data_IF_160020069842
#
_entry.id   IF_160020069842
#
_cell.length_a   1.000
_cell.length_b   1.000
_cell.length_c   1.000
_cell.angle_alpha   90.00
_cell.angle_beta   90.00
_cell.angle_gamma   90.00
#
_symmetry.space_group_name_H-M   'P 1'
#
loop_
_entity.id
_entity.type
_entity.pdbx_description
1 polymer ?
#
# COMPACT_ATOMS: atom_id res chain seq x y z
N UNK A 1 -6.99 -0.99 -10.20
CA UNK A 1 -6.86 0.62 -10.03
C UNK A 1 -5.97 0.84 -11.20
N UNK A 2 -5.76 0.59 -12.22
CA UNK A 2 -4.70 2.00 -13.04
C UNK A 2 -4.07 3.02 -12.50
N UNK A 3 -2.64 2.83 -12.67
CA UNK A 3 -2.21 3.98 -12.20
C UNK A 3 -2.25 5.18 -12.16
N UNK A 4 -2.92 6.07 -11.76
CA UNK A 4 -3.19 7.36 -11.13
C UNK A 4 -2.42 8.64 -10.76
N UNK A 5 -3.03 9.81 -10.80
CA UNK A 5 -1.67 10.99 -10.32
C UNK A 5 -1.42 11.01 -9.57
N UNK A 6 0.07 10.80 -8.82
CA UNK A 6 0.48 10.54 -7.30
C UNK A 6 -0.67 11.60 -6.72
N UNK A 7 -0.93 10.94 -5.17
CA UNK A 7 -1.66 11.38 -4.76
C UNK A 7 -1.20 12.64 -3.48
N UNK A 8 -1.46 13.79 -3.80
CA UNK A 8 -1.06 14.83 -3.04
C UNK A 8 -0.50 15.07 -1.53
N UNK A 9 0.13 15.53 -1.22
CA UNK A 9 0.72 14.70 0.02
C UNK A 9 -0.12 15.27 1.45
N UNK A 10 -0.84 13.91 1.59
CA UNK A 10 -2.04 14.12 2.11
C UNK A 10 -1.78 13.89 3.76
N UNK A 11 -2.60 15.01 4.75
CA UNK A 11 -1.83 15.15 6.29
C UNK A 11 -1.87 13.43 6.49
N UNK A 12 -0.86 13.05 7.33
CA UNK A 12 -0.25 11.58 7.58
C UNK A 12 -1.87 11.42 8.47
N UNK A 13 -2.63 11.67 8.85
CA UNK A 13 -4.20 11.20 9.46
C UNK A 13 -5.14 10.73 8.53
N UNK A 14 -5.11 11.80 7.58
CA UNK A 14 -6.14 11.35 6.37
C UNK A 14 -5.45 10.17 5.65
N UNK A 15 -4.18 9.95 5.58
CA UNK A 15 -4.06 8.60 4.70
C UNK A 15 -3.79 7.99 5.30
N UNK A 16 -3.87 7.80 6.98
CA UNK A 16 -3.70 6.61 7.74
C UNK A 16 -5.26 6.26 7.75
N UNK A 17 -6.42 6.91 7.46
CA UNK A 17 -8.01 6.59 7.59
C UNK A 17 -7.91 6.07 6.37
N UNK A 18 -7.61 6.83 4.91
CA UNK A 18 -7.78 6.18 3.46
C UNK A 18 -7.54 4.38 3.61
N UNK A 19 -6.02 4.29 4.07
CA UNK A 19 -5.50 2.73 4.13
C UNK A 19 -6.64 1.81 5.19
N UNK A 20 -7.13 2.48 6.17
CA UNK A 20 -7.61 1.59 7.03
C UNK A 20 -8.76 1.52 7.03
N UNK A 21 -9.46 2.28 5.71
CA UNK A 21 -10.99 2.20 5.04
C UNK A 21 -11.13 1.12 4.67
N UNK A 22 -9.73 0.73 3.68
CA UNK A 22 -9.87 -0.35 2.74
C UNK A 22 -9.55 -1.34 2.83
N UNK A 23 -8.00 -1.25 3.60
CA UNK A 23 -7.16 -2.48 3.79
C UNK A 23 -7.52 -3.29 4.77
N UNK A 24 -8.35 -2.86 5.94
CA UNK A 24 -9.81 -3.72 6.88
C UNK A 24 -10.37 -4.90 6.49
N UNK A 25 -11.12 -4.72 4.90
CA UNK A 25 -11.84 -5.22 4.22
C UNK A 25 -11.38 -6.43 3.58
N UNK A 26 -9.91 -6.53 3.62
CA UNK A 26 -10.00 -8.15 3.58
C UNK A 26 -9.58 -8.99 4.82
N UNK A 27 -9.85 -10.49 4.11
CA UNK A 27 -9.30 -11.29 5.19
C UNK A 27 -7.39 -11.09 6.01
N UNK A 28 -6.88 -11.04 4.65
CA UNK A 28 -5.65 -10.94 4.74
C UNK A 28 -4.74 -10.16 3.89
N UNK A 29 -3.42 -9.63 3.88
CA UNK A 29 -3.24 -8.85 2.69
C UNK A 29 -1.42 -9.27 3.46
N UNK A 30 -0.36 -9.55 2.16
CA UNK A 30 0.70 -10.09 2.36
C UNK A 30 1.45 -9.58 1.49
N UNK A 31 2.40 -8.42 1.85
CA UNK A 31 3.51 -7.77 0.86
C UNK A 31 4.90 -8.40 0.92
N UNK A 32 5.36 -9.00 0.06
CA UNK A 32 6.62 -9.41 0.15
C UNK A 32 7.42 -8.18 -0.53
N UNK A 33 8.50 -7.48 0.02
CA UNK A 33 9.44 -6.89 -0.91
C UNK A 33 10.37 -6.88 -0.50
N UNK A 34 11.43 -7.11 -1.32
CA UNK A 34 13.01 -7.39 -1.53
C UNK A 34 13.81 -7.00 -2.31
N UNK A 35 14.77 -7.07 -2.45
CA UNK A 35 15.87 -6.99 -3.62
C UNK A 35 16.08 -4.95 -3.55
N UNK A 36 16.37 -4.41 -2.37
CA UNK A 36 16.57 -3.28 -2.03
C UNK A 36 17.65 -2.52 -2.74
N UNK A 37 17.47 -1.86 -3.49
CA UNK A 37 18.45 -1.08 -4.05
C UNK A 37 18.56 0.38 -3.60
N UNK A 38 19.34 1.00 -2.74
CA UNK A 38 18.82 2.19 -1.87
C UNK A 38 20.28 3.20 -2.59
N UNK A 39 19.90 4.35 -2.68
CA UNK A 39 20.70 5.24 -3.42
C UNK A 39 20.93 6.49 -2.48
N UNK A 40 21.79 6.87 -1.61
CA UNK A 40 22.27 7.63 -0.77
C UNK A 40 21.78 9.61 -1.08
N UNK A 41 20.85 10.31 -1.34
CA UNK A 41 21.06 11.64 -1.99
C UNK A 41 22.01 12.75 -0.83
N UNK A 42 21.88 12.82 0.17
CA UNK A 42 22.72 12.99 0.92
C UNK A 42 22.21 13.03 2.39
N UNK A 43 22.77 13.00 3.39
CA UNK A 43 22.98 12.79 5.02
C UNK A 43 21.86 12.49 5.35
N UNK A 44 20.94 13.23 5.28
CA UNK A 44 19.15 13.27 5.82
C UNK A 44 18.50 12.52 5.03
N UNK A 45 18.96 12.41 3.43
CA UNK A 45 17.88 11.74 2.60
C UNK A 45 18.39 10.38 1.48
N UNK A 46 17.59 9.64 1.52
CA UNK A 46 17.84 8.50 0.53
C UNK A 46 16.14 7.46 -0.53
N UNK A 47 16.62 7.66 -1.68
CA UNK A 47 15.98 6.64 -2.57
C UNK A 47 16.15 5.41 -2.24
N UNK A 48 14.65 4.36 -2.27
CA UNK A 48 14.77 2.97 -2.55
C UNK A 48 14.34 2.75 -3.50
N UNK A 49 14.60 1.94 -4.08
CA UNK A 49 13.96 0.95 -5.64
C UNK A 49 13.73 -0.47 -4.80
N UNK A 50 12.63 -1.10 -4.67
CA UNK A 50 12.35 -2.19 -4.02
C UNK A 50 11.51 -3.28 -5.14
N UNK A 51 11.59 -4.26 -4.96
CA UNK A 51 10.83 -5.31 -6.16
C UNK A 51 9.39 -5.88 -4.86
N UNK A 52 8.43 -5.83 -5.40
CA UNK A 52 7.27 -6.21 -4.44
C UNK A 52 6.69 -6.58 -5.04
N UNK A 53 5.76 -7.99 -4.66
CA UNK A 53 4.65 -8.53 -4.50
C UNK A 53 3.82 -8.90 -3.61
N UNK A 54 2.24 -8.51 -3.91
CA UNK A 54 1.18 -7.71 -2.86
C UNK A 54 -0.01 -9.25 -3.22
N UNK A 55 0.19 -9.68 -2.11
CA UNK A 55 -1.32 -10.79 -1.66
C UNK A 55 -2.46 -10.01 -0.88
N UNK A 56 -3.51 -10.11 -1.75
CA UNK A 56 -4.55 -9.35 -0.90
C UNK A 56 -5.66 -11.02 -0.89
N UNK A 57 -6.22 -11.47 -0.27
CA UNK A 57 -7.17 -11.93 -0.22
C UNK A 57 -8.44 -12.05 1.04
N UNK A 58 -9.59 -12.26 -0.30
CA UNK A 58 -11.16 -11.43 0.23
C UNK A 58 -11.22 -13.11 0.53
N UNK A 59 -12.07 -12.99 1.93
CA UNK A 59 -13.35 -13.80 2.11
C UNK A 59 -14.51 -13.75 1.84
N UNK A 60 -15.01 -15.18 1.25
CA UNK A 60 -16.09 -15.25 0.25
C UNK A 60 -17.11 -15.87 1.36
N UNK A 61 -18.52 -16.27 1.30
CA UNK A 61 -19.63 -16.97 1.67
C UNK A 61 -19.08 -18.55 1.31
N UNK A 62 -19.26 -19.59 2.51
CA UNK A 62 -18.77 -20.98 2.58
C UNK A 62 -17.32 -21.30 2.55
N UNK A 63 -16.91 -20.18 3.17
CA UNK A 63 -15.26 -20.49 3.04
C UNK A 63 -14.44 -19.94 1.89
N UNK A 64 -14.83 -19.86 0.62
CA UNK A 64 -14.23 -19.46 -0.62
C UNK A 64 -13.35 -18.24 -0.69
N UNK A 65 -12.23 -18.22 -1.51
CA UNK A 65 -11.36 -16.99 -1.13
C UNK A 65 -11.30 -16.32 -2.62
N UNK A 66 -11.36 -15.32 -2.72
CA UNK A 66 -10.57 -14.76 -4.10
C UNK A 66 -9.34 -14.08 -3.77
N UNK A 67 -8.31 -14.02 -4.57
CA UNK A 67 -7.07 -13.59 -4.79
C UNK A 67 -7.18 -12.92 -5.40
N UNK A 68 -6.06 -10.93 -4.90
CA UNK A 68 -5.90 -10.50 -6.18
C UNK A 68 -4.40 -10.30 -5.71
N UNK A 69 -3.53 -10.66 -6.68
CA UNK A 69 -1.73 -10.73 -6.81
C UNK A 69 -1.45 -9.81 -7.66
N UNK A 70 -0.46 -8.99 -7.21
CA UNK A 70 -0.27 -7.70 -8.26
C UNK A 70 1.60 -7.44 -7.96
N UNK A 71 2.26 -7.33 -8.74
CA UNK A 71 3.96 -7.19 -8.70
C UNK A 71 4.46 -6.16 -9.68
N UNK A 72 5.08 -5.31 -8.84
CA UNK A 72 6.22 -4.38 -9.74
C UNK A 72 7.62 -3.56 -8.71
N UNK A 73 7.52 -2.51 -8.71
CA UNK A 73 8.89 -1.68 -8.11
C UNK A 73 7.75 -0.84 -7.15
N UNK A 74 8.72 -0.78 -5.54
CA UNK A 74 8.19 0.58 -5.28
C UNK A 74 9.35 1.35 -5.53
N UNK A 75 8.72 2.53 -5.70
CA UNK A 75 10.00 4.12 -5.87
C UNK A 75 10.01 5.13 -4.21
N UNK A 76 10.69 4.17 -3.23
CA UNK A 76 10.34 5.22 -2.08
C UNK A 76 11.45 6.31 -1.99
N UNK A 77 11.21 7.13 -1.40
CA UNK A 77 11.57 8.73 -0.71
C UNK A 77 12.06 8.13 0.75
N UNK A 78 12.77 7.94 1.89
CA UNK A 78 13.09 8.35 2.94
C UNK A 78 13.83 9.46 3.37
N UNK A 79 12.85 10.09 4.69
CA UNK A 79 14.04 10.89 4.98
C UNK A 79 14.44 11.05 6.83
N UNK A 80 15.80 11.32 7.52
CA UNK A 80 16.08 11.05 8.37
C UNK A 80 15.64 12.28 9.25
N UNK A 81 14.69 11.93 10.45
CA UNK A 81 14.16 13.19 11.10
C UNK A 81 15.70 13.85 12.09
N UNK A 82 15.53 15.04 12.08
CA UNK A 82 16.63 16.22 12.78
C UNK A 82 16.60 15.52 14.49
N UNK A 83 15.22 15.57 14.87
CA UNK A 83 15.08 15.38 15.95
C UNK A 83 15.29 14.49 17.09
N UNK A 84 15.17 12.88 15.96
CA UNK A 84 15.23 11.82 16.76
C UNK A 84 16.63 10.86 16.07
N UNK A 85 16.77 11.11 14.60
CA UNK A 85 17.24 10.63 14.36
C UNK A 85 16.73 9.60 13.65
N UNK A 86 16.02 9.42 13.55
CA UNK A 86 15.00 7.86 12.67
C UNK A 86 14.61 8.32 11.30
N UNK A 87 15.14 6.86 10.53
CA UNK A 87 14.58 7.66 9.14
C UNK A 87 13.23 7.08 8.71
N UNK A 88 12.56 7.68 8.08
CA UNK A 88 11.02 7.89 7.98
C UNK A 88 10.37 7.71 6.26
N UNK A 89 9.90 7.24 6.09
CA UNK A 89 9.01 7.19 4.66
C UNK A 89 8.14 8.29 4.41
N UNK A 90 8.79 9.42 2.83
CA UNK A 90 8.43 10.74 2.80
C UNK A 90 7.42 10.30 1.62
N UNK A 91 7.74 9.36 0.59
CA UNK A 91 6.99 8.94 -0.18
C UNK A 91 6.58 7.61 -0.59
N UNK A 92 6.07 6.91 -0.81
CA UNK A 92 5.79 5.71 -1.84
C UNK A 92 5.42 5.95 -3.05
N UNK A 93 5.69 5.43 -4.57
CA UNK A 93 5.01 5.40 -5.71
C UNK A 93 5.09 4.05 -5.72
N UNK A 94 4.08 2.93 -6.16
CA UNK A 94 4.63 1.96 -6.97
C UNK A 94 3.76 1.85 -8.12
N UNK A 95 4.90 1.22 -8.93
CA UNK A 95 4.94 1.28 -10.47
C UNK A 95 4.33 -0.28 -10.37
N UNK A 96 3.03 -0.57 -10.52
CA UNK A 96 2.67 -1.76 -10.92
C UNK A 96 3.31 -2.17 -12.32
N UNK A 97 3.82 -3.75 -12.63
CA UNK A 97 4.20 -4.43 -13.93
C UNK A 97 3.03 -5.61 -14.17
N UNK A 98 2.38 -6.01 -13.29
CA UNK A 98 1.83 -7.19 -13.67
C UNK A 98 0.83 -6.99 -12.12
N UNK A 99 -0.57 -7.96 -12.71
CA UNK A 99 -1.05 -8.41 -12.05
C UNK A 99 -2.05 -9.74 -12.37
N UNK A 100 -3.06 -10.50 -11.09
CA UNK A 100 -3.59 -11.61 -11.18
C UNK A 100 -4.59 -11.41 -10.69
N UNK A 101 -5.24 -12.21 -10.78
CA UNK A 101 -7.31 -12.47 -10.56
C UNK A 101 -7.80 -10.72 -10.63
N UNK A 102 -9.02 -10.45 -10.29
CA UNK A 102 -9.72 -8.82 -10.39
C UNK A 102 -9.52 -8.54 -9.61
N UNK A 103 -9.47 -7.22 -10.54
CA UNK A 103 -8.93 -6.18 -9.72
C UNK A 103 -9.76 -5.03 -8.80
N UNK A 104 -11.23 -5.68 -9.01
CA UNK A 104 -12.19 -5.38 -8.48
C UNK A 104 -12.08 -5.68 -6.94
N UNK A 105 -11.74 -6.53 -6.53
CA UNK A 105 -11.56 -6.89 -5.12
C UNK A 105 -10.97 -6.19 -4.07
N UNK A 106 -10.54 -4.95 -4.80
CA UNK A 106 -10.03 -3.39 -4.05
C UNK A 106 -10.59 -2.74 -3.52
N UNK A 107 -12.43 -2.54 -4.43
CA UNK A 107 -13.44 -1.33 -4.44
C UNK A 107 -14.42 -2.63 -3.93
N UNK A 108 -14.55 -4.05 -3.47
CA UNK A 108 -15.39 -4.62 -2.76
C UNK A 108 -14.72 -3.98 -1.00
N UNK A 109 -13.50 -4.44 -1.01
CA UNK A 109 -12.45 -4.46 0.08
C UNK A 109 -13.38 -3.21 0.94
N UNK A 110 -13.01 -2.22 0.04
CA UNK A 110 -13.69 -1.09 0.90
C UNK A 110 -15.13 -0.93 1.11
N UNK A 111 -15.94 -1.61 0.32
CA UNK A 111 -17.42 -1.60 0.75
C UNK A 111 -17.56 -2.61 2.09
N UNK A 112 -16.67 -3.33 2.18
CA UNK A 112 -16.41 -4.20 3.23
C UNK A 112 -16.62 -3.62 4.07
N UNK A 113 -15.43 -2.89 4.48
CA UNK A 113 -15.01 -1.81 5.76
C UNK A 113 -15.99 -0.95 5.88
N UNK A 114 -16.57 -0.14 4.96
CA UNK A 114 -17.82 0.84 5.44
C UNK A 114 -19.08 -0.03 5.81
N UNK A 115 -19.44 -0.98 5.56
CA UNK A 115 -20.57 -1.75 6.32
C UNK A 115 -19.89 -2.83 7.33
N UNK A 116 -18.70 -2.52 8.27
CA UNK A 116 -18.40 -2.97 9.07
C UNK A 116 -18.28 -1.73 10.37
N UNK A 117 -17.76 -0.86 9.56
CA UNK A 117 -17.81 0.67 10.32
C UNK A 117 -18.54 1.72 10.02
N UNK A 118 -19.42 1.93 10.54
CA UNK A 118 -20.00 3.31 9.25
C UNK A 118 -20.03 4.14 9.93
N UNK A 119 -19.06 4.57 11.04
CA UNK A 119 -18.89 5.84 11.47
C UNK A 119 -17.50 6.59 10.24
N UNK A 120 -16.76 5.09 9.74
CA UNK A 120 -16.12 6.06 8.60
C UNK A 120 -16.61 6.31 7.05
N UNK A 121 -18.00 6.31 7.10
CA UNK A 121 -18.47 6.68 6.01
C UNK A 121 -19.24 8.06 5.18
#
# INVERSE_FOLDING_TARGET
MVGGEPMKALPRQVNLQAWNGMLAGFKSTHHLIGNHDVTFIDAMSCRIKAKVTATHCLEREQGRQDLWITGGTYDIQMVRSKSDGQWRINSIKFIQAWHQGSSDLMQEAAKICAQRNPANS
#
